data_IF_228512829791
#
_entry.id   IF_228512829791
#
_cell.length_a   1.000
_cell.length_b   1.000
_cell.length_c   1.000
_cell.angle_alpha   90.00
_cell.angle_beta   90.00
_cell.angle_gamma   90.00
#
_symmetry.space_group_name_H-M   'P 1'
#
loop_
_entity.id
_entity.type
_entity.pdbx_description
1 polymer ?
#
# COMPACT_ATOMS: atom_id res chain seq x y z
N UNK A 1 -13.31 -26.13 -21.26
CA UNK A 1 -12.53 -24.73 -20.76
C UNK A 1 -13.89 -23.59 -20.52
N UNK A 2 -14.28 -22.66 -19.59
CA UNK A 2 -14.90 -22.02 -20.17
C UNK A 2 -14.10 -20.75 -19.18
N UNK A 3 -14.29 -19.71 -19.91
CA UNK A 3 -13.46 -18.23 -19.42
C UNK A 3 -14.89 -17.44 -19.10
N UNK A 4 -14.21 -16.89 -18.03
CA UNK A 4 -15.60 -15.90 -17.20
C UNK A 4 -14.31 -14.87 -16.83
N UNK A 5 -14.49 -13.65 -17.76
CA UNK A 5 -13.55 -13.13 -18.20
C UNK A 5 -12.11 -13.12 -17.82
N UNK A 6 -11.34 -12.69 -16.43
CA UNK A 6 -9.97 -12.32 -16.84
C UNK A 6 -9.26 -13.69 -15.75
N UNK A 7 -10.17 -15.08 -16.00
CA UNK A 7 -9.90 -16.44 -14.85
C UNK A 7 -10.66 -17.61 -16.04
N UNK A 8 -9.23 -18.10 -16.11
CA UNK A 8 -9.45 -19.32 -16.75
C UNK A 8 -10.04 -20.52 -15.67
N UNK A 9 -10.59 -21.24 -15.87
CA UNK A 9 -11.25 -22.81 -14.96
C UNK A 9 -10.07 -24.13 -16.05
N UNK A 10 -9.52 -24.17 -15.29
CA UNK A 10 -8.53 -25.38 -15.66
C UNK A 10 -9.06 -26.78 -14.96
N UNK A 11 -10.41 -26.78 -14.31
CA UNK A 11 -11.01 -27.80 -13.60
C UNK A 11 -10.33 -28.11 -12.28
N UNK A 12 -9.91 -29.79 -12.49
CA UNK A 12 -9.11 -30.33 -11.29
C UNK A 12 -7.66 -29.69 -11.32
N UNK A 13 -6.93 -28.96 -12.17
CA UNK A 13 -6.17 -28.15 -11.81
C UNK A 13 -6.15 -26.99 -11.05
N UNK A 14 -7.49 -26.47 -11.02
CA UNK A 14 -8.04 -25.12 -10.10
C UNK A 14 -8.09 -24.37 -11.41
N UNK A 15 -7.73 -22.57 -10.47
CA UNK A 15 -8.30 -21.72 -11.36
C UNK A 15 -7.32 -20.60 -11.66
N UNK A 16 -6.87 -20.45 -12.99
CA UNK A 16 -5.77 -18.94 -13.57
C UNK A 16 -6.16 -18.22 -13.86
N UNK A 17 -5.27 -17.19 -13.38
CA UNK A 17 -5.55 -15.57 -14.14
C UNK A 17 -5.17 -15.42 -14.81
N UNK A 18 -5.53 -14.72 -16.18
CA UNK A 18 -4.73 -14.50 -17.71
C UNK A 18 -4.79 -12.74 -17.52
N UNK A 19 -4.17 -12.58 -18.11
CA UNK A 19 -3.90 -11.29 -18.63
C UNK A 19 -4.08 -10.49 -17.12
N UNK A 20 -2.80 -10.57 -16.50
CA UNK A 20 -2.18 -10.35 -14.71
C UNK A 20 -1.94 -8.83 -15.16
N UNK A 21 -0.61 -8.94 -16.02
CA UNK A 21 -0.66 -6.98 -16.35
C UNK A 21 -1.89 -6.25 -16.34
N UNK A 22 -2.84 -6.58 -17.44
CA UNK A 22 -4.02 -5.89 -17.87
C UNK A 22 -4.86 -5.42 -16.18
N UNK A 23 -4.85 -6.81 -15.59
CA UNK A 23 -5.39 -6.32 -13.94
C UNK A 23 -4.70 -5.81 -13.26
N UNK A 24 -3.60 -5.78 -13.22
CA UNK A 24 -2.71 -4.27 -12.41
C UNK A 24 -2.65 -3.29 -12.56
N UNK A 25 -2.70 -2.91 -14.54
CA UNK A 25 -3.07 -2.00 -14.86
C UNK A 25 -4.43 -1.47 -14.52
N UNK A 26 -5.70 -2.19 -14.49
CA UNK A 26 -6.76 -1.75 -14.09
C UNK A 26 -6.48 -1.32 -12.41
N UNK A 27 -6.40 -2.00 -11.64
CA UNK A 27 -6.00 -1.90 -10.36
C UNK A 27 -5.62 -0.69 -9.93
N UNK A 28 -4.28 -0.23 -10.53
CA UNK A 28 -3.72 1.56 -10.55
C UNK A 28 -4.34 2.34 -10.77
N UNK A 29 -5.17 2.07 -11.81
CA UNK A 29 -6.30 3.18 -12.02
C UNK A 29 -7.48 3.40 -11.57
N UNK A 30 -7.94 1.75 -10.91
CA UNK A 30 -9.25 2.09 -10.25
C UNK A 30 -9.13 2.70 -8.93
N UNK A 31 -7.72 1.67 -8.37
CA UNK A 31 -8.12 1.88 -6.80
C UNK A 31 -7.60 3.35 -6.67
N UNK A 32 -6.93 4.43 -6.71
CA UNK A 32 -6.71 5.93 -6.39
C UNK A 32 -8.53 6.57 -6.70
N UNK A 33 -8.91 6.43 -7.51
CA UNK A 33 -10.32 6.93 -8.27
C UNK A 33 -11.19 6.64 -7.55
N UNK A 34 -11.29 5.17 -7.20
CA UNK A 34 -13.27 4.75 -6.42
C UNK A 34 -12.13 4.38 -4.82
N UNK A 35 -11.53 3.64 -4.67
CA UNK A 35 -11.29 2.29 -2.83
C UNK A 35 -11.09 3.55 -2.10
N UNK A 36 -9.55 4.46 -2.43
CA UNK A 36 -8.42 4.95 -1.64
C UNK A 36 -9.47 6.31 -0.70
N UNK A 37 -10.20 7.06 -1.94
CA UNK A 37 -11.24 7.75 -1.04
C UNK A 37 -11.74 7.86 0.15
N UNK A 38 -12.34 6.09 -0.31
CA UNK A 38 -13.55 6.12 0.72
C UNK A 38 -12.91 4.89 2.18
N UNK A 39 -11.65 5.35 1.95
CA UNK A 39 -10.86 3.91 3.16
C UNK A 39 -9.60 5.39 3.47
N UNK A 40 -9.58 7.35 3.66
CA UNK A 40 -9.06 7.65 4.36
C UNK A 40 -10.34 7.92 5.36
N UNK A 41 -9.24 7.56 6.49
CA UNK A 41 -10.20 8.36 7.71
C UNK A 41 -9.74 9.49 7.87
N UNK A 42 -8.84 10.11 8.14
CA UNK A 42 -8.93 11.22 8.28
C UNK A 42 -6.79 12.29 7.69
N UNK A 43 -6.20 13.28 7.71
CA UNK A 43 -5.36 13.88 7.20
C UNK A 43 -5.04 14.27 9.22
N UNK A 44 -3.35 14.06 9.60
CA UNK A 44 -3.05 14.34 10.73
C UNK A 44 -1.77 14.97 10.58
N UNK A 45 -0.98 15.19 11.50
CA UNK A 45 0.19 16.18 11.63
C UNK A 45 0.78 15.76 13.14
N UNK A 46 2.34 15.46 12.64
CA UNK A 46 3.10 15.00 13.79
C UNK A 46 3.59 16.55 14.32
N UNK A 47 4.27 16.61 15.61
CA UNK A 47 5.36 17.78 15.71
C UNK A 47 6.98 17.30 15.26
N UNK A 48 7.06 15.81 15.21
CA UNK A 48 8.48 15.14 14.95
C UNK A 48 8.16 14.73 13.30
N UNK A 49 8.62 15.03 12.18
CA UNK A 49 9.12 14.75 11.26
C UNK A 49 9.26 13.32 10.47
N UNK A 50 10.34 12.76 11.51
CA UNK A 50 11.26 11.56 11.85
C UNK A 50 10.36 10.80 13.02
N UNK A 51 9.48 10.94 13.20
CA UNK A 51 8.44 10.12 14.23
C UNK A 51 8.54 8.53 14.03
N UNK A 52 7.90 8.76 12.81
CA UNK A 52 7.84 7.03 12.22
C UNK A 52 8.92 6.09 11.99
N UNK A 53 9.85 6.76 12.60
CA UNK A 53 11.02 5.56 12.21
C UNK A 53 11.51 4.74 13.74
N UNK A 54 10.63 6.11 15.16
CA UNK A 54 10.92 4.89 16.47
C UNK A 54 9.01 4.97 16.60
N UNK A 55 8.07 4.79 15.88
CA UNK A 55 6.39 4.83 15.72
C UNK A 55 6.47 3.04 16.73
N UNK A 56 6.87 2.00 16.53
CA UNK A 56 7.08 1.18 16.87
C UNK A 56 5.46 0.37 16.13
N UNK A 57 4.76 0.46 14.97
CA UNK A 57 4.05 0.54 14.25
C UNK A 57 3.40 -1.05 14.41
N UNK A 58 4.47 -2.31 14.89
CA UNK A 58 4.37 -3.59 15.35
C UNK A 58 3.37 -3.77 16.29
N UNK A 59 3.01 -2.80 17.14
CA UNK A 59 2.40 -2.98 18.51
C UNK A 59 1.25 -2.38 18.09
N UNK A 60 0.57 -2.58 16.74
CA UNK A 60 -0.92 -2.01 16.55
C UNK A 60 -0.92 -2.52 15.07
N UNK A 61 -2.61 -3.14 15.42
CA UNK A 61 -2.62 -3.90 13.98
C UNK A 61 -2.85 -2.70 12.80
N UNK A 62 -1.89 -2.35 12.47
CA UNK A 62 -1.57 -1.47 11.39
C UNK A 62 -0.18 -1.59 10.47
N UNK A 63 -0.15 -0.71 9.53
CA UNK A 63 0.47 -1.42 7.94
C UNK A 63 1.02 0.04 7.59
N UNK A 64 2.04 0.54 7.51
CA UNK A 64 3.07 1.17 6.60
C UNK A 64 2.94 0.95 5.54
N UNK A 65 2.06 1.65 4.32
CA UNK A 65 1.66 1.89 3.42
C UNK A 65 2.42 3.74 2.18
N UNK A 66 2.43 3.28 1.08
CA UNK A 66 2.76 4.56 0.19
C UNK A 66 4.32 4.94 0.26
N UNK A 67 5.04 6.23 0.86
CA UNK A 67 6.40 6.14 0.56
C UNK A 67 7.26 5.57 1.69
N UNK A 68 6.58 5.53 3.25
CA UNK A 68 7.18 4.86 4.15
C UNK A 68 7.99 3.25 3.73
N UNK A 69 6.66 2.75 3.55
CA UNK A 69 6.73 1.29 2.76
C UNK A 69 7.48 1.25 1.90
N UNK A 70 7.78 2.15 0.63
CA UNK A 70 8.56 1.86 -0.11
C UNK A 70 9.82 2.32 -0.26
N UNK A 71 10.17 3.43 1.07
CA UNK A 71 11.25 3.85 1.55
C UNK A 71 11.97 2.46 2.43
N UNK A 72 11.02 1.77 2.69
CA UNK A 72 11.90 0.83 3.90
C UNK A 72 12.33 -0.80 2.84
N UNK A 73 11.38 -0.61 2.23
CA UNK A 73 11.26 -1.67 0.94
C UNK A 73 12.47 -1.79 0.04
N UNK A 74 12.64 -0.21 -0.44
CA UNK A 74 13.78 -0.03 -1.64
C UNK A 74 14.88 0.58 -1.09
N UNK A 75 15.25 1.37 0.12
CA UNK A 75 16.22 2.29 0.60
C UNK A 75 16.24 3.57 -0.51
N UNK A 76 15.81 3.72 -0.72
CA UNK A 76 15.85 5.08 -2.33
C UNK A 76 15.47 6.24 -2.08
N UNK A 77 13.82 5.88 -1.59
CA UNK A 77 13.09 7.13 -1.71
C UNK A 77 13.35 7.76 -0.21
N UNK A 78 13.38 9.05 0.08
CA UNK A 78 12.96 10.14 1.11
C UNK A 78 11.23 10.22 1.17
N UNK A 79 10.98 9.96 2.25
CA UNK A 79 9.50 10.35 2.82
C UNK A 79 8.60 11.71 2.77
N UNK A 80 8.52 12.27 1.94
CA UNK A 80 7.28 13.08 2.91
C UNK A 80 6.26 13.02 3.38
N UNK A 81 5.25 12.15 2.89
CA UNK A 81 4.02 11.77 3.10
C UNK A 81 4.11 10.29 4.41
N UNK A 82 3.72 10.63 5.22
CA UNK A 82 3.20 9.08 5.84
C UNK A 82 2.26 8.45 5.95
N UNK A 83 1.75 7.17 5.41
CA UNK A 83 0.46 6.89 4.68
C UNK A 83 0.66 5.13 5.94
N UNK A 84 -0.68 5.52 6.64
CA UNK A 84 -0.68 4.26 7.51
C UNK A 84 -2.42 3.42 7.08
N UNK A 85 -1.97 2.17 6.78
CA UNK A 85 -3.29 1.68 7.26
C UNK A 85 -4.11 0.76 8.09
N UNK A 86 -5.40 0.54 8.95
CA UNK A 86 -5.12 0.11 9.76
C UNK A 86 -6.51 -0.39 10.33
N UNK A 87 -6.63 -1.15 11.03
CA UNK A 87 -8.45 -1.96 11.32
C UNK A 87 -8.39 -1.68 12.62
N UNK A 88 -8.17 -0.66 13.50
CA UNK A 88 -8.34 -0.40 15.05
C UNK A 88 -7.87 0.77 14.80
N UNK A 89 -8.42 1.35 16.00
CA UNK A 89 -8.06 3.17 16.40
C UNK A 89 -6.37 2.94 16.82
N UNK A 90 -5.66 4.00 16.53
CA UNK A 90 -4.98 4.31 16.54
C UNK A 90 -3.92 5.28 17.97
N UNK A 91 -5.15 5.47 18.70
CA UNK A 91 -5.09 6.49 19.94
C UNK A 91 -3.60 6.71 20.76
N UNK A 92 -3.59 5.02 21.00
CA UNK A 92 -1.60 5.54 21.85
C UNK A 92 -0.62 5.82 20.63
N UNK A 93 -0.71 5.47 19.57
CA UNK A 93 0.22 6.13 18.91
C UNK A 93 0.09 7.06 18.99
N UNK A 94 -1.06 8.02 18.45
CA UNK A 94 -1.13 9.43 18.07
C UNK A 94 -0.47 10.28 19.43
N UNK A 95 -1.10 9.61 20.67
CA UNK A 95 -0.99 10.14 21.91
C UNK A 95 0.69 9.82 22.43
N UNK A 96 1.46 9.44 21.90
CA UNK A 96 3.17 8.50 21.86
C UNK A 96 3.68 9.81 21.04
N UNK A 97 3.10 10.03 19.82
CA UNK A 97 3.94 10.74 18.89
C UNK A 97 3.17 12.14 18.32
N UNK A 98 2.10 12.68 19.85
CA UNK A 98 1.97 14.01 19.32
C UNK A 98 0.94 14.21 18.05
N UNK A 99 0.57 13.04 17.31
CA UNK A 99 -0.59 13.35 16.41
C UNK A 99 -1.31 14.07 16.19
N UNK A 100 -1.84 15.08 15.75
CA UNK A 100 -3.42 15.67 15.79
C UNK A 100 -3.80 15.56 14.46
N UNK A 101 -5.42 16.16 14.19
CA UNK A 101 -5.92 16.14 13.24
C UNK A 101 -5.70 17.73 12.71
N UNK A 102 -5.19 17.61 11.22
CA UNK A 102 -5.08 19.02 10.34
C UNK A 102 -4.97 18.02 9.11
N UNK A 103 -6.31 19.07 8.04
CA UNK A 103 -6.38 18.54 7.04
C UNK A 103 -5.45 18.77 5.83
N UNK A 104 -4.71 19.57 6.21
CA UNK A 104 -3.68 19.57 5.36
C UNK A 104 -1.91 18.80 5.53
N UNK A 105 -2.72 17.61 6.61
CA UNK A 105 -1.24 16.97 7.33
C UNK A 105 -0.91 16.01 6.06
N UNK A 106 0.59 15.74 6.42
CA UNK A 106 1.60 14.78 6.03
C UNK A 106 1.30 13.44 6.51
N UNK A 107 0.64 13.63 7.40
CA UNK A 107 -0.21 12.31 7.53
C UNK A 107 -1.53 11.08 7.35
N UNK A 108 -1.85 10.22 6.51
CA UNK A 108 -2.91 9.55 5.65
C UNK A 108 -3.02 8.43 6.93
N UNK A 109 -4.38 8.30 7.21
CA UNK A 109 -4.74 7.54 8.07
C UNK A 109 -5.73 6.89 7.14
N UNK A 110 -5.23 5.66 6.43
CA UNK A 110 -6.30 4.52 5.83
C UNK A 110 -7.05 3.66 6.49
N UNK A 111 -8.37 2.92 6.40
CA UNK A 111 -9.08 2.07 6.97
C UNK A 111 -8.18 0.65 6.19
N UNK A 112 -7.76 -0.22 6.57
CA UNK A 112 -7.37 -1.78 5.77
C UNK A 112 -8.58 -2.63 5.68
N UNK A 113 -8.87 -2.31 4.01
CA UNK A 113 -9.56 -3.16 3.40
C UNK A 113 -9.68 -4.22 2.95
N UNK A 114 -8.34 -4.55 3.27
CA UNK A 114 -8.11 -6.53 2.64
C UNK A 114 -7.73 -7.28 4.10
N UNK A 115 -9.04 -8.52 3.81
CA UNK A 115 -9.69 -9.45 4.84
C UNK A 115 -8.25 -10.79 5.02
N UNK A 116 -7.45 -10.85 4.10
CA UNK A 116 -6.91 -12.25 4.13
C UNK A 116 -5.35 -11.70 4.82
N UNK A 117 -4.55 -12.37 5.29
CA UNK A 117 -3.09 -12.05 5.64
C UNK A 117 -2.51 -12.48 4.33
N UNK A 118 -1.32 -12.10 4.33
CA UNK A 118 -0.32 -11.73 2.96
C UNK A 118 0.61 -12.69 3.87
N UNK A 119 1.02 -13.95 3.00
CA UNK A 119 2.53 -14.54 3.23
C UNK A 119 3.63 -13.79 2.96
N UNK A 120 3.75 -12.69 3.75
CA UNK A 120 4.77 -11.52 3.47
C UNK A 120 5.84 -11.78 4.75
N UNK A 121 7.01 -11.28 4.65
CA UNK A 121 8.15 -11.38 5.25
C UNK A 121 8.33 -10.22 6.41
N UNK A 122 7.56 -8.82 5.76
CA UNK A 122 7.76 -7.52 6.21
C UNK A 122 5.86 -7.07 6.73
N UNK A 123 5.74 -7.76 8.00
CA UNK A 123 4.72 -8.07 8.55
C UNK A 123 3.67 -6.66 9.02
N UNK A 124 4.36 -5.41 9.28
CA UNK A 124 3.87 -3.84 9.08
C UNK A 124 4.10 -3.27 7.89
N UNK A 125 4.28 -3.88 6.78
CA UNK A 125 4.12 -3.26 5.65
C UNK A 125 2.81 -3.66 5.06
N UNK A 126 1.99 -2.85 3.88
CA UNK A 126 0.98 -3.19 3.32
C UNK A 126 2.18 -4.68 1.69
N UNK A 127 0.78 -5.09 1.40
CA UNK A 127 1.61 -5.91 -0.04
C UNK A 127 2.03 -4.92 -1.12
N UNK A 128 3.05 -5.31 -1.89
CA UNK A 128 3.93 -4.35 -3.27
C UNK A 128 2.94 -4.17 -3.86
N UNK A 129 2.09 -5.17 -4.01
CA UNK A 129 0.98 -3.97 -5.53
C UNK A 129 0.58 -2.90 -4.67
N UNK A 130 0.14 -2.81 -3.39
CA UNK A 130 -0.89 -1.71 -2.50
C UNK A 130 0.60 -0.08 -2.87
N UNK A 131 1.82 -0.73 -2.20
CA UNK A 131 2.57 -0.17 -2.33
C UNK A 131 2.74 1.35 -3.44
N UNK A 132 2.86 0.09 -4.42
CA UNK A 132 2.73 0.27 -6.06
C UNK A 132 2.37 1.27 -6.19
N UNK A 133 0.54 0.82 -5.83
CA UNK A 133 -0.50 1.58 -6.34
C UNK A 133 -0.74 3.02 -5.50
N UNK A 134 -0.13 3.42 -4.41
CA UNK A 134 -0.55 4.27 -3.83
C UNK A 134 1.00 5.34 -4.01
N UNK A 135 1.75 4.80 -4.79
CA UNK A 135 2.84 5.50 -5.36
C UNK A 135 2.59 6.37 -6.36
N UNK A 136 1.88 5.45 -7.07
CA UNK A 136 1.76 6.04 -8.90
C UNK A 136 0.40 7.08 -8.92
N UNK A 137 -0.58 6.64 -7.66
CA UNK A 137 -1.43 7.19 -7.77
C UNK A 137 -1.05 9.22 -6.54
N UNK A 138 0.14 9.14 -6.56
CA UNK A 138 0.91 10.59 -6.19
C UNK A 138 0.94 11.39 -7.58
N UNK A 139 1.41 10.71 -8.80
CA UNK A 139 1.78 10.99 -9.55
C UNK A 139 2.99 12.34 -9.58
N UNK A 140 3.58 12.00 -8.52
CA UNK A 140 4.74 12.87 -8.21
C UNK A 140 6.41 11.73 -8.70
N UNK A 141 7.32 12.30 -9.72
CA UNK A 141 8.01 11.66 -10.74
C UNK A 141 9.28 10.76 -9.81
N UNK A 142 9.41 10.98 -8.04
CA UNK A 142 10.34 10.14 -7.37
C UNK A 142 9.52 9.36 -6.98
N UNK A 143 8.17 9.31 -6.51
CA UNK A 143 7.28 8.37 -6.33
C UNK A 143 7.17 7.14 -7.56
N UNK A 144 6.88 7.79 -9.00
CA UNK A 144 6.81 6.51 -9.67
C UNK A 144 8.23 5.92 -9.89
N UNK A 145 9.22 6.53 -10.31
CA UNK A 145 10.29 6.02 -9.82
C UNK A 145 10.75 4.77 -9.39
N UNK A 146 10.28 5.30 -7.88
CA UNK A 146 10.54 3.83 -6.70
C UNK A 146 9.25 2.99 -6.71
N UNK A 147 8.05 3.91 -7.47
CA UNK A 147 7.12 2.16 -7.93
C UNK A 147 7.95 1.64 -9.37
N UNK A 148 8.40 1.99 -10.10
CA UNK A 148 9.40 1.35 -10.85
C UNK A 148 10.09 -0.02 -10.37
N UNK A 149 10.72 0.56 -9.22
CA UNK A 149 11.64 -1.22 -8.41
C UNK A 149 10.96 -1.70 -8.13
N UNK A 150 9.88 -1.31 -7.06
CA UNK A 150 9.04 -2.22 -6.62
C UNK A 150 8.28 -2.91 -7.49
N UNK A 151 7.61 -2.85 -8.64
CA UNK A 151 7.33 -3.46 -9.33
C UNK A 151 8.33 -4.81 -10.12
N UNK A 152 10.17 -4.05 -10.55
CA UNK A 152 10.95 -5.43 -10.98
C UNK A 152 11.53 -5.98 -9.64
N UNK A 153 11.15 -5.63 -8.70
CA UNK A 153 11.42 -6.48 -7.74
C UNK A 153 10.66 -7.32 -6.79
N UNK A 154 9.43 -7.11 -7.04
CA UNK A 154 8.20 -7.86 -5.94
C UNK A 154 7.69 -8.22 -7.26
N UNK A 155 6.66 -7.65 -8.08
CA UNK A 155 5.75 -7.72 -8.91
C UNK A 155 5.93 -8.48 -10.17
N UNK A 156 7.02 -8.10 -10.50
CA UNK A 156 7.51 -8.34 -12.28
C UNK A 156 7.73 -10.57 -12.44
N UNK A 157 8.02 -11.31 -11.58
CA UNK A 157 7.96 -12.13 -11.29
C UNK A 157 6.25 -12.99 -11.26
N UNK A 158 5.58 -12.45 -10.75
CA UNK A 158 3.99 -13.18 -10.46
C UNK A 158 3.08 -12.44 -12.29
N UNK A 159 3.69 -11.16 -12.12
CA UNK A 159 2.60 -10.48 -13.49
C UNK A 159 3.38 -11.28 -14.62
N UNK A 160 4.87 -11.23 -15.29
CA UNK A 160 5.36 -11.84 -16.77
C UNK A 160 4.19 -13.29 -16.46
N UNK A 161 3.88 -13.52 -18.14
CA UNK A 161 3.65 -14.66 -18.26
C UNK A 161 4.82 -14.98 -18.41
N UNK A 162 4.63 -16.53 -18.75
CA UNK A 162 6.07 -17.31 -19.03
C UNK A 162 5.37 -17.18 -20.76
#
# INVERSE_FOLDING_TARGET
MQQLGNLIDMGKRGRRLIQKEGLLNRWVTTYPEQLRPKKLLGRYKATNLNWWKNAGLETFQAYWGGEIAAAILTEYLQPHIVTIYTREPLGGLFLKNRIRKEPNGDIEILEAFWKFEFNWQHHNLVHPILIYADLLATGDERNIETAEIIYERELAKFIRED
#
